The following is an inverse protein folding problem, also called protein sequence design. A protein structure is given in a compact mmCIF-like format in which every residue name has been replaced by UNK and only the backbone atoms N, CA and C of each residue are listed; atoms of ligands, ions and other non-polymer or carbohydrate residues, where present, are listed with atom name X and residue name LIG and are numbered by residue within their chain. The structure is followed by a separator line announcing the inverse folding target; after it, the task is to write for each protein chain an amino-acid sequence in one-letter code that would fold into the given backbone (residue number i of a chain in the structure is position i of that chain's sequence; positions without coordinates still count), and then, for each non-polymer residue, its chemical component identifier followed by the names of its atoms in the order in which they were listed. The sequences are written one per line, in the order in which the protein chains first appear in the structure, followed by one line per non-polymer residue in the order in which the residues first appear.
data_IF_699384066532
#
_entry.id   IF_699384066532
#
_cell.length_a   1.000
_cell.length_b   1.000
_cell.length_c   1.000
_cell.angle_alpha   90.00
_cell.angle_beta   90.00
_cell.angle_gamma   90.00
#
_symmetry.space_group_name_H-M   'P 1'
#
loop_
_entity.id
_entity.type
_entity.pdbx_description
1 polymer ?
#
# COMPACT_ATOMS: atom_id res chain seq x y z
N UNK A 1 14.57 20.60 -16.81
CA UNK A 1 13.74 20.61 -17.78
C UNK A 1 12.88 18.74 -17.82
N UNK A 2 14.19 17.85 -18.05
CA UNK A 2 13.65 16.99 -18.32
C UNK A 2 13.10 15.28 -17.34
N UNK A 3 14.08 15.83 -16.21
CA UNK A 3 12.57 14.82 -14.64
C UNK A 3 11.42 15.49 -14.77
N UNK A 4 11.32 16.61 -14.39
CA UNK A 4 10.06 17.21 -14.16
C UNK A 4 9.06 16.79 -15.57
N UNK A 5 9.20 16.91 -16.69
CA UNK A 5 8.32 16.10 -18.02
C UNK A 5 8.39 14.81 -17.51
N UNK A 6 9.29 13.85 -17.09
CA UNK A 6 8.92 12.61 -16.40
C UNK A 6 8.06 12.24 -15.29
N UNK A 7 8.10 13.13 -14.59
CA UNK A 7 7.82 13.06 -13.08
C UNK A 7 5.81 13.36 -13.88
N UNK A 8 6.23 14.65 -14.31
CA UNK A 8 4.38 14.61 -14.81
C UNK A 8 3.70 13.77 -15.80
N UNK A 9 4.56 13.12 -16.52
CA UNK A 9 3.71 11.99 -17.42
C UNK A 9 3.98 10.42 -16.61
N UNK A 10 4.44 10.47 -15.31
CA UNK A 10 4.11 9.87 -14.76
C UNK A 10 2.94 9.95 -13.60
N UNK A 11 2.67 10.90 -13.35
CA UNK A 11 1.07 11.71 -13.12
C UNK A 11 -0.06 11.76 -13.94
N UNK A 12 0.61 11.83 -14.83
CA UNK A 12 -1.02 11.60 -16.02
C UNK A 12 -1.42 10.27 -16.28
N UNK A 13 -0.18 9.06 -16.08
CA UNK A 13 -0.17 7.87 -15.84
C UNK A 13 -1.26 7.43 -15.17
N UNK A 14 -0.63 7.71 -13.85
CA UNK A 14 -1.51 7.63 -12.75
C UNK A 14 -3.43 8.01 -12.39
N UNK A 15 -3.00 9.40 -12.99
CA UNK A 15 -4.56 9.90 -12.89
C UNK A 15 -5.42 9.01 -13.79
N UNK A 16 -5.10 8.58 -15.16
CA UNK A 16 -5.62 7.85 -15.92
C UNK A 16 -5.85 6.50 -15.48
N UNK A 17 -5.01 5.73 -14.53
CA UNK A 17 -5.25 4.85 -13.94
C UNK A 17 -6.24 5.01 -12.82
N UNK A 18 -6.50 5.85 -12.09
CA UNK A 18 -7.31 6.27 -11.49
C UNK A 18 -9.02 6.82 -12.24
N UNK A 19 -8.58 7.31 -13.04
CA UNK A 19 -10.37 7.75 -13.92
C UNK A 19 -10.73 6.06 -14.28
N UNK A 20 -9.69 5.19 -14.91
CA UNK A 20 -10.26 3.66 -15.41
C UNK A 20 -11.18 3.34 -13.87
N UNK A 21 -10.06 3.44 -13.00
CA UNK A 21 -10.94 3.09 -11.57
C UNK A 21 -12.53 3.36 -11.34
N UNK A 22 -13.17 4.80 -11.86
CA UNK A 22 -13.60 5.19 -11.84
C UNK A 22 -15.03 5.19 -12.60
N UNK A 23 -14.40 4.84 -13.82
CA UNK A 23 -15.13 4.36 -14.82
C UNK A 23 -15.27 3.00 -15.20
N UNK A 24 -14.54 2.17 -14.75
CA UNK A 24 -14.89 0.60 -14.81
C UNK A 24 -15.57 0.00 -14.76
N UNK A 25 -16.06 -0.88 -15.55
CA UNK A 25 -17.63 -1.52 -15.76
C UNK A 25 -17.06 -3.10 -15.75
N UNK A 26 -16.16 -3.57 -15.09
CA UNK A 26 -15.45 -4.83 -14.43
C UNK A 26 -15.83 -5.33 -13.32
N UNK A 27 -16.05 -6.14 -12.80
CA UNK A 27 -16.61 -6.59 -11.67
C UNK A 27 -15.17 -6.37 -10.44
N UNK A 28 -14.14 -6.48 -11.26
CA UNK A 28 -13.05 -6.46 -10.37
C UNK A 28 -13.11 -4.92 -9.65
N UNK A 29 -12.89 -4.10 -10.83
CA UNK A 29 -12.95 -2.55 -10.62
C UNK A 29 -13.54 -1.93 -9.55
N UNK A 30 -15.05 -2.50 -9.69
CA UNK A 30 -16.24 -2.06 -9.00
C UNK A 30 -15.91 -2.54 -7.81
N UNK A 31 -15.57 -3.83 -8.02
CA UNK A 31 -15.48 -4.64 -6.36
C UNK A 31 -13.75 -3.72 -5.05
N UNK A 32 -12.72 -3.33 -6.08
CA UNK A 32 -11.72 -2.53 -5.65
C UNK A 32 -12.19 -1.31 -5.44
N UNK A 33 -13.04 -0.67 -6.76
CA UNK A 33 -13.65 0.81 -5.76
C UNK A 33 -13.88 0.89 -4.81
N UNK A 34 -15.18 -0.05 -4.57
CA UNK A 34 -16.05 -0.17 -3.27
C UNK A 34 -15.34 -1.02 -1.73
N UNK A 35 -14.34 -1.13 -1.38
CA UNK A 35 -13.44 -1.79 -0.67
C UNK A 35 -12.33 -0.81 -0.46
N UNK A 36 -12.14 0.59 -1.83
CA UNK A 36 -11.35 1.89 -1.50
C UNK A 36 -12.44 2.81 -0.82
N UNK A 37 -13.77 2.47 -0.77
CA UNK A 37 -14.57 3.66 -0.59
C UNK A 37 -15.56 3.22 0.90
N UNK A 38 -15.20 1.48 1.26
CA UNK A 38 -15.80 1.65 2.32
C UNK A 38 -14.63 1.15 3.64
N UNK A 39 -13.43 1.92 3.04
CA UNK A 39 -12.06 1.97 4.37
C UNK A 39 -11.75 3.27 4.95
N UNK A 40 -12.05 3.69 5.51
CA UNK A 40 -11.74 5.00 6.20
C UNK A 40 -9.87 5.51 6.17
N UNK A 41 -9.77 6.28 4.99
CA UNK A 41 -8.35 6.67 4.43
C UNK A 41 -7.54 6.00 3.59
N UNK A 42 -8.41 4.72 3.16
CA UNK A 42 -7.95 4.32 2.26
C UNK A 42 -7.61 5.42 0.78
N UNK A 43 -8.93 6.27 0.80
CA UNK A 43 -8.56 7.20 -0.61
C UNK A 43 -7.40 8.15 -1.03
N UNK A 44 -7.23 8.98 0.69
CA UNK A 44 -6.72 9.40 0.90
C UNK A 44 -4.78 8.72 0.80
N UNK A 45 -4.79 7.29 1.35
CA UNK A 45 -3.89 7.09 1.19
C UNK A 45 -3.05 6.48 -0.39
N UNK A 46 -4.61 6.29 -1.34
CA UNK A 46 -4.12 5.71 -2.40
C UNK A 46 -3.61 7.09 -3.28
N UNK A 47 -4.12 8.43 -2.84
CA UNK A 47 -3.50 9.71 -3.15
C UNK A 47 -2.20 10.17 -2.97
N UNK A 48 -2.03 9.73 -2.08
CA UNK A 48 -0.71 9.82 -1.23
C UNK A 48 0.75 8.78 -1.70
N UNK A 49 0.35 7.15 -1.91
CA UNK A 49 0.86 6.68 -2.78
C UNK A 49 1.07 7.26 -3.91
N UNK A 50 0.12 7.34 -4.75
CA UNK A 50 -0.06 7.96 -6.22
C UNK A 50 0.83 9.15 -6.77
N UNK A 51 0.74 10.00 -5.48
CA UNK A 51 1.73 11.41 -5.31
C UNK A 51 3.42 10.40 -5.33
N UNK A 52 3.26 10.14 -4.65
CA UNK A 52 5.02 9.53 -4.49
C UNK A 52 5.54 8.57 -5.95
N UNK A 53 4.49 7.75 -6.25
CA UNK A 53 4.62 7.33 -7.46
C UNK A 53 5.50 8.12 -8.57
N UNK A 54 4.46 9.11 -8.65
CA UNK A 54 5.43 10.62 -9.67
C UNK A 54 6.89 10.90 -9.44
N UNK A 55 7.69 10.32 -8.54
CA UNK A 55 8.92 10.85 -8.23
C UNK A 55 10.04 9.83 -8.39
N UNK A 56 9.85 8.67 -8.92
CA UNK A 56 11.04 7.78 -9.34
C UNK A 56 11.78 8.35 -10.63
N UNK A 57 11.13 9.09 -10.96
CA UNK A 57 12.41 10.11 -12.04
C UNK A 57 13.22 11.09 -11.38
N UNK A 58 13.14 11.22 -10.39
CA UNK A 58 13.77 12.53 -9.67
C UNK A 58 15.28 11.66 -9.31
N UNK A 59 15.10 10.09 -9.22
CA UNK A 59 16.31 8.95 -8.69
C UNK A 59 17.31 9.07 -9.57
N UNK A 60 17.23 9.47 -10.16
CA UNK A 60 19.04 9.36 -11.48
C UNK A 60 18.57 8.18 -11.87
N UNK A 61 17.45 7.71 -12.76
CA UNK A 61 17.25 6.57 -13.82
C UNK A 61 17.25 5.53 -13.58
N UNK A 62 17.27 5.09 -12.11
CA UNK A 62 17.11 3.47 -11.51
C UNK A 62 17.38 3.32 -9.94
N UNK A 63 16.99 4.59 -9.39
CA UNK A 63 16.58 4.16 -7.84
C UNK A 63 15.93 3.70 -7.52
N UNK A 64 15.96 2.95 -6.25
CA UNK A 64 14.85 1.97 -6.20
C UNK A 64 13.64 2.63 -5.01
N UNK A 65 12.97 2.03 -4.60
CA UNK A 65 11.76 2.30 -4.12
C UNK A 65 12.46 2.67 -2.55
N UNK A 66 13.49 1.91 -1.85
CA UNK A 66 14.36 2.38 -1.04
C UNK A 66 14.50 3.84 -1.29
N UNK A 67 15.58 4.19 -2.22
CA UNK A 67 16.07 5.45 -2.18
C UNK A 67 14.73 6.46 -2.34
N UNK A 68 13.49 6.37 -2.80
CA UNK A 68 12.69 6.68 -3.04
C UNK A 68 11.73 7.14 -1.79
N UNK A 69 12.11 6.25 -0.24
CA UNK A 69 11.47 6.54 0.89
C UNK A 69 12.33 7.37 1.25
N UNK A 70 13.63 6.84 1.10
CA UNK A 70 14.85 8.17 1.98
C UNK A 70 14.59 9.36 1.22
N UNK A 71 14.09 9.89 0.58
CA UNK A 71 13.82 10.95 -0.81
C UNK A 71 12.66 11.36 0.33
N UNK A 72 11.26 10.71 0.59
CA UNK A 72 10.25 11.29 1.17
C UNK A 72 11.16 11.66 2.32
N UNK A 73 11.59 10.82 3.43
CA UNK A 73 12.13 12.00 4.67
C UNK A 73 13.28 12.62 4.77
N UNK A 74 13.63 12.85 3.55
CA UNK A 74 14.84 14.00 3.80
C UNK A 74 14.10 15.39 3.58
N UNK A 75 12.84 15.13 2.66
CA UNK A 75 12.11 16.46 2.02
C UNK A 75 10.57 16.45 2.82
N UNK A 76 10.71 15.80 3.93
CA UNK A 76 9.53 15.43 4.77
C UNK A 76 8.24 16.06 4.15
N UNK A 77 8.31 14.74 2.84
CA UNK A 77 7.25 14.45 1.92
C UNK A 77 5.62 14.22 2.57
N UNK A 78 6.28 13.38 3.38
CA UNK A 78 5.11 13.24 4.25
C UNK A 78 4.14 14.09 4.88
N UNK A 79 4.92 14.90 5.34
CA UNK A 79 4.29 16.30 5.88
C UNK A 79 3.49 16.82 5.12
N UNK A 80 4.36 16.98 4.16
CA UNK A 80 3.89 17.75 2.52
C UNK A 80 1.83 17.68 2.18
N UNK A 81 1.77 15.90 2.55
CA UNK A 81 0.96 15.03 2.60
C UNK A 81 0.30 15.12 2.45
N UNK A 82 0.20 15.26 4.47
CA UNK A 82 -0.41 15.89 5.65
C UNK A 82 -1.01 16.53 5.51
N UNK A 83 -0.55 18.01 5.45
CA UNK A 83 -0.80 19.51 5.36
C UNK A 83 -2.01 19.63 4.15
N UNK A 84 -1.45 18.90 2.53
CA UNK A 84 -2.68 18.90 1.64
C UNK A 84 -3.41 18.42 1.80
N UNK A 85 -3.61 17.39 2.72
CA UNK A 85 -4.95 16.47 2.58
C UNK A 85 -5.79 17.68 3.60
N UNK A 86 -4.98 17.92 5.08
CA UNK A 86 -5.92 18.48 5.51
C UNK A 86 -6.56 19.75 5.00
N UNK A 87 -6.00 20.33 4.12
CA UNK A 87 -6.40 21.83 3.37
C UNK A 87 -7.57 21.46 2.32
N UNK A 88 -7.16 20.31 2.43
CA UNK A 88 -8.74 19.42 0.98
C UNK A 88 -9.98 18.92 2.14
N UNK A 89 -9.37 18.74 3.33
CA UNK A 89 -11.00 18.97 4.32
C UNK A 89 -10.95 17.18 5.23
N UNK A 90 -9.81 16.93 4.80
CA UNK A 90 -9.60 15.02 5.47
C UNK A 90 -8.82 15.80 6.54
N UNK A 91 -9.99 14.81 7.98
CA UNK A 91 -9.38 14.90 9.32
C UNK A 91 -7.74 14.64 9.42
N UNK A 92 -7.19 15.04 10.85
CA UNK A 92 -5.63 15.20 11.43
C UNK A 92 -5.56 13.61 11.08
N UNK A 93 -5.88 13.08 11.68
CA UNK A 93 -5.41 11.75 12.17
C UNK A 93 -5.33 10.50 10.40
N UNK A 94 -6.78 10.78 9.93
CA UNK A 94 -6.84 10.17 8.72
C UNK A 94 -5.43 10.53 8.22
N UNK A 95 -5.33 11.50 7.54
CA UNK A 95 -4.27 12.51 6.74
C UNK A 95 -3.14 11.84 7.60
N UNK A 96 -2.76 11.76 8.51
CA UNK A 96 -1.61 11.28 9.26
C UNK A 96 -1.03 9.70 8.82
N UNK A 97 -2.47 8.53 9.16
CA UNK A 97 -2.19 7.07 8.70
C UNK A 97 -2.44 7.28 7.59
N UNK A 98 -2.71 7.57 6.77
CA UNK A 98 -2.85 8.01 5.29
C UNK A 98 -1.13 7.61 4.68
N UNK A 99 -0.70 9.11 5.18
CA UNK A 99 0.69 9.33 4.61
C UNK A 99 1.59 8.46 4.76
N UNK A 100 1.61 7.76 6.25
CA UNK A 100 2.38 6.95 7.02
C UNK A 100 2.77 5.55 6.24
N UNK A 101 1.04 4.62 5.93
CA UNK A 101 0.63 4.35 5.05
C UNK A 101 1.90 4.11 3.41
N UNK A 102 1.32 4.95 3.16
CA UNK A 102 1.74 5.00 1.85
C UNK A 102 3.26 5.30 1.64
N UNK A 103 3.64 6.71 2.44
CA UNK A 103 5.18 5.81 2.95
C UNK A 103 6.21 4.49 3.11
N UNK A 104 5.27 3.59 4.20
CA UNK A 104 5.61 2.40 4.48
C UNK A 104 5.37 1.40 3.00
N UNK A 105 4.42 1.79 2.26
CA UNK A 105 4.18 1.15 1.12
C UNK A 105 5.46 0.88 -0.12
N UNK A 106 5.84 2.10 0.16
CA UNK A 106 7.13 2.41 -1.00
C UNK A 106 8.28 1.03 -0.61
N UNK A 107 8.50 0.65 0.48
CA UNK A 107 9.60 -0.17 0.64
C UNK A 107 8.53 -1.48 0.65
N UNK A 108 7.32 -2.14 0.90
CA UNK A 108 6.70 -3.16 0.29
C UNK A 108 6.52 -3.70 -1.05
N UNK A 109 6.42 -2.93 -1.74
CA UNK A 109 6.22 -2.34 -3.46
C UNK A 109 7.66 -2.70 -4.10
N UNK A 110 8.79 -2.53 -3.53
CA UNK A 110 9.77 -3.72 -3.92
C UNK A 110 9.93 -5.21 -3.42
N UNK A 111 9.11 -5.29 -2.61
CA UNK A 111 9.39 -7.08 -2.15
C UNK A 111 7.85 -7.66 -2.43
N UNK A 112 6.74 -6.85 -3.00
CA UNK A 112 5.43 -7.49 -3.45
C UNK A 112 5.56 -8.34 -4.13
N UNK A 113 5.66 -9.93 -4.38
CA UNK A 113 5.64 -10.95 -4.90
C UNK A 113 4.04 -10.87 -6.08
N UNK A 114 3.62 -10.26 -5.36
CA UNK A 114 2.13 -9.80 -6.23
C UNK A 114 2.17 -9.57 -7.83
N UNK A 115 2.91 -8.86 -7.56
CA UNK A 115 3.49 -7.52 -8.94
C UNK A 115 4.03 -8.41 -10.27
N UNK A 116 4.11 -9.57 -10.18
CA UNK A 116 4.91 -10.48 -11.48
C UNK A 116 5.95 -9.55 -12.13
N UNK A 117 6.77 -8.55 -11.87
CA UNK A 117 7.02 -7.19 -12.10
C UNK A 117 8.92 -7.32 -12.32
N UNK A 118 9.55 -7.03 -13.51
CA UNK A 118 10.70 -7.24 -14.14
C UNK A 118 11.44 -6.43 -12.40
N UNK A 119 10.95 -5.56 -11.41
CA UNK A 119 11.64 -4.86 -10.79
C UNK A 119 11.66 -5.33 -9.23
N UNK A 120 11.00 -6.11 -8.99
CA UNK A 120 11.44 -6.76 -7.18
C UNK A 120 13.27 -7.44 -7.50
N UNK A 121 14.38 -6.65 -6.98
CA UNK A 121 15.61 -7.05 -6.46
C UNK A 121 15.55 -8.20 -6.12
N UNK A 122 14.49 -8.48 -4.77
CA UNK A 122 14.68 -10.09 -3.48
C UNK A 122 13.06 -10.14 -3.78
N UNK A 123 12.04 -10.88 -4.54
CA UNK A 123 10.77 -11.45 -4.53
C UNK A 123 10.71 -12.06 -3.37
N UNK A 124 9.91 -12.00 -2.18
CA UNK A 124 9.52 -12.71 -1.27
C UNK A 124 8.74 -13.73 -1.62
N UNK A 125 9.09 -15.39 -1.42
CA UNK A 125 8.11 -16.13 -1.75
C UNK A 125 7.35 -16.37 -1.10
N UNK A 126 5.88 -16.15 -2.06
CA UNK A 126 4.80 -16.40 -1.39
C UNK A 126 4.44 -15.07 -0.69
N UNK A 127 2.63 -15.05 -0.21
CA UNK A 127 2.34 -14.15 0.36
C UNK A 127 2.20 -14.46 1.87
N UNK A 128 2.37 -15.55 2.45
CA UNK A 128 2.63 -15.59 3.73
C UNK A 128 4.15 -15.59 4.33
N UNK A 129 4.68 -15.47 3.41
CA UNK A 129 5.88 -14.67 3.60
C UNK A 129 6.16 -13.36 3.98
N UNK A 130 5.76 -13.01 2.59
CA UNK A 130 5.90 -11.41 2.27
C UNK A 130 5.12 -10.49 3.72
N UNK A 131 3.99 -11.38 3.77
CA UNK A 131 3.34 -10.89 5.20
C UNK A 131 4.18 -10.74 6.66
N UNK A 132 4.56 -12.11 6.56
CA UNK A 132 5.53 -12.40 7.72
C UNK A 132 6.58 -11.21 8.12
N UNK A 133 7.54 -10.58 7.13
CA UNK A 133 8.49 -9.87 7.15
C UNK A 133 7.88 -8.51 6.90
N UNK A 134 6.90 -8.23 6.54
CA UNK A 134 6.07 -7.10 6.78
C UNK A 134 5.55 -6.54 8.07
N UNK A 135 5.74 -7.49 9.02
CA UNK A 135 4.84 -7.41 10.53
C UNK A 135 6.47 -7.84 11.11
N UNK A 136 7.56 -7.97 10.70
CA UNK A 136 8.98 -7.94 11.36
C UNK A 136 9.46 -6.44 11.32
N UNK A 137 9.17 -5.82 10.15
CA UNK A 137 9.21 -4.44 10.44
C UNK A 137 8.94 -3.20 10.46
N UNK A 138 9.35 -2.52 12.05
CA UNK A 138 8.87 -1.93 12.47
C UNK A 138 8.11 -0.75 12.49
N UNK A 139 8.50 -0.02 11.58
CA UNK A 139 7.02 1.02 10.89
C UNK A 139 5.91 0.55 10.47
N UNK A 140 5.47 -0.53 9.72
CA UNK A 140 4.74 -1.46 9.25
C UNK A 140 4.30 -1.75 10.53
N UNK A 141 4.46 -2.81 11.74
CA UNK A 141 4.37 -3.36 12.42
C UNK A 141 3.38 -2.28 13.73
N UNK A 142 4.48 -1.45 13.52
CA UNK A 142 3.38 0.20 14.30
C UNK A 142 2.50 0.46 13.91
N UNK A 143 2.20 0.81 12.62
CA UNK A 143 1.20 0.82 11.35
C UNK A 143 0.09 0.33 11.67
N UNK A 144 -0.18 -1.25 11.69
CA UNK A 144 -0.70 -1.90 12.08
C UNK A 144 -1.37 -2.08 13.50
N UNK A 145 -0.41 -1.25 14.08
CA UNK A 145 -1.26 -2.09 16.05
C UNK A 145 -0.69 -3.18 16.32
N UNK A 146 0.42 -3.45 15.87
CA UNK A 146 1.12 -4.88 16.67
C UNK A 146 1.05 -4.91 17.79
N UNK A 147 0.41 -5.53 18.78
CA UNK A 147 0.73 -5.66 20.13
C UNK A 147 0.97 -7.06 20.76
N UNK A 148 1.57 -7.92 21.88
CA UNK A 148 1.53 -8.66 22.34
C UNK A 148 0.55 -8.76 23.84
N UNK A 149 -0.14 -9.59 23.99
CA UNK A 149 -1.00 -9.65 24.80
C UNK A 149 -1.07 -10.92 25.63
N UNK A 150 -0.55 -11.41 26.59
CA UNK A 150 -0.88 -12.70 27.08
C UNK A 150 -0.12 -14.06 26.43
N UNK A 151 1.29 -13.32 25.78
CA UNK A 151 2.04 -14.18 24.91
C UNK A 151 1.72 -14.14 23.40
N UNK A 152 0.11 -13.50 23.21
CA UNK A 152 -0.31 -13.59 21.92
C UNK A 152 -0.20 -12.06 21.03
N UNK A 153 0.41 -12.36 19.82
CA UNK A 153 0.86 -11.33 18.96
C UNK A 153 -0.60 -11.07 18.11
N UNK A 154 -1.20 -9.98 18.43
CA UNK A 154 -2.27 -9.02 17.86
C UNK A 154 -2.16 -8.25 17.15
N UNK A 155 -3.02 -7.51 16.24
CA UNK A 155 -2.89 -6.41 15.39
C UNK A 155 -4.16 -5.92 15.27
N UNK A 156 -4.31 -4.44 14.70
CA UNK A 156 -5.59 -3.71 14.65
C UNK A 156 -6.14 -4.14 13.53
N UNK A 157 -7.42 -4.76 13.42
CA UNK A 157 -8.38 -4.90 12.58
C UNK A 157 -8.55 -3.82 11.52
N UNK A 158 -9.03 -2.63 11.74
CA UNK A 158 -9.35 -1.42 10.99
C UNK A 158 -8.16 -0.73 10.49
N UNK A 159 -7.05 -0.82 10.86
CA UNK A 159 -5.25 -0.62 10.59
C UNK A 159 -4.64 -1.47 9.40
N UNK A 160 -5.61 -2.83 9.30
CA UNK A 160 -5.09 -3.52 8.77
C UNK A 160 -6.07 -3.56 7.61
N UNK A 161 -7.58 -3.16 7.42
CA UNK A 161 -8.19 -3.05 6.53
C UNK A 161 -7.90 -1.78 5.58
N UNK A 162 -6.95 -0.74 6.46
CA UNK A 162 -6.49 0.21 5.58
C UNK A 162 -5.57 -0.27 4.78
N UNK A 163 -4.43 -0.44 5.37
CA UNK A 163 -3.03 -1.81 4.60
C UNK A 163 -3.71 -2.25 3.42
N UNK A 164 -4.71 -2.83 3.54
CA UNK A 164 -5.30 -3.90 2.47
C UNK A 164 -5.75 -3.13 1.71
N UNK A 165 -6.52 -2.56 1.90
CA UNK A 165 -7.51 -1.57 0.83
C UNK A 165 -6.30 -1.16 -0.46
N UNK A 166 -5.14 -0.20 0.74
CA UNK A 166 -4.04 0.38 -0.21
C UNK A 166 -3.00 -0.77 -1.00
N UNK A 167 -2.93 -1.41 -0.12
CA UNK A 167 -2.30 -2.76 -0.98
C UNK A 167 -2.95 -3.39 -2.05
N UNK A 168 -4.36 -3.43 -2.09
CA UNK A 168 -5.34 -3.87 -3.29
C UNK A 168 -5.33 -2.65 -4.54
N UNK A 169 -5.29 -1.78 -3.76
CA UNK A 169 -5.75 -0.49 -4.84
C UNK A 169 -3.89 -0.39 -5.92
N UNK A 170 -2.62 -0.67 -5.24
CA UNK A 170 -2.02 -0.60 -5.81
C UNK A 170 -1.11 -1.63 -6.33
N UNK A 171 -1.77 -3.14 -6.00
CA UNK A 171 -1.37 -4.11 -6.94
C UNK A 171 -2.38 -3.78 -7.92
N UNK A 172 -3.73 -3.09 -8.14
CA UNK A 172 -4.26 -3.26 -9.43
C UNK A 172 -3.80 -2.57 -10.07
N UNK A 173 -3.20 -1.26 -9.71
CA UNK A 173 -2.42 -0.12 -10.50
C UNK A 173 -1.31 -0.85 -11.46
N UNK A 174 -0.59 -1.88 -10.92
CA UNK A 174 0.30 -2.34 -11.47
C UNK A 174 0.16 -3.89 -12.10
N UNK A 175 -0.11 -4.48 -11.59
CA UNK A 175 -0.88 -5.98 -12.27
C UNK A 175 -2.34 -5.93 -13.01
N UNK A 176 -3.66 -5.20 -12.70
CA UNK A 176 -5.01 -5.04 -12.58
C UNK A 176 -5.46 -6.38 -11.75
N UNK A 177 -6.00 -7.02 -12.51
CA UNK A 177 -7.10 -8.00 -11.82
C UNK A 177 -6.33 -9.19 -11.40
N UNK A 178 -5.14 -9.67 -12.08
CA UNK A 178 -4.38 -10.48 -11.90
C UNK A 178 -4.01 -10.51 -10.01
N UNK A 179 -4.11 -9.34 -9.25
CA UNK A 179 -3.63 -9.20 -7.96
C UNK A 179 -4.98 -9.88 -7.33
N UNK A 180 -6.45 -9.77 -7.48
CA UNK A 180 -6.82 -9.57 -6.55
C UNK A 180 -7.64 -10.96 -6.13
N UNK A 181 -7.00 -12.71 -6.59
CA UNK A 181 -7.10 -13.42 -6.04
C UNK A 181 -6.23 -13.79 -4.48
N UNK A 182 -5.60 -13.16 -4.57
CA UNK A 182 -4.10 -13.03 -3.38
C UNK A 182 -4.49 -12.23 -2.23
N UNK A 183 -5.33 -11.07 -2.76
CA UNK A 183 -5.63 -10.08 -1.68
C UNK A 183 -7.03 -10.36 -1.28
N UNK A 184 -8.00 -11.49 -1.73
CA UNK A 184 -9.26 -11.71 -1.44
C UNK A 184 -8.71 -13.20 -0.47
N UNK A 185 -7.57 -14.19 -0.95
CA UNK A 185 -6.83 -15.28 0.23
C UNK A 185 -6.36 -14.25 1.54
N UNK A 186 -5.53 -13.15 1.72
CA UNK A 186 -5.36 -12.12 2.81
C UNK A 186 -6.14 -11.80 3.41
N UNK A 187 -7.55 -10.94 3.05
CA UNK A 187 -8.54 -10.67 3.90
C UNK A 187 -9.11 -11.93 4.67
N UNK A 188 -9.33 -13.39 3.68
CA UNK A 188 -9.98 -14.19 4.23
C UNK A 188 -9.26 -14.65 5.06
N UNK A 189 -8.26 -14.98 5.35
CA UNK A 189 -7.09 -15.52 6.58
C UNK A 189 -7.20 -14.44 7.59
N UNK A 190 -6.47 -13.45 7.44
CA UNK A 190 -7.25 -12.03 8.32
C UNK A 190 -8.15 -11.94 9.34
N UNK A 191 -9.51 -12.37 8.51
CA UNK A 191 -10.80 -12.46 9.63
C UNK A 191 -11.03 -13.83 10.11
N UNK A 192 -10.40 -14.52 9.51
CA UNK A 192 -10.38 -16.10 10.03
C UNK A 192 -9.13 -16.09 11.03
N UNK A 193 -8.30 -15.50 10.96
CA UNK A 193 -7.50 -15.74 12.25
C UNK A 193 -7.67 -15.12 13.68
N UNK A 194 -9.23 -13.89 13.23
CA UNK A 194 -9.39 -13.27 14.81
C UNK A 194 -8.67 -11.87 14.95
N UNK A 195 -7.48 -11.73 13.72
CA UNK A 195 -6.37 -11.31 13.85
C UNK A 195 -5.60 -11.80 14.50
N UNK A 196 -4.62 -12.71 14.83
CA UNK A 196 -4.04 -13.13 15.68
C UNK A 196 -2.45 -13.47 14.81
N UNK A 197 -1.40 -12.91 14.70
CA UNK A 197 -1.05 -13.14 13.54
C UNK A 197 -0.39 -14.28 13.10
N UNK A 198 -0.20 -15.30 14.36
CA UNK A 198 0.49 -16.51 14.38
C UNK A 198 -0.63 -17.17 13.60
N UNK A 199 -1.84 -17.50 14.00
CA UNK A 199 -2.83 -17.83 13.30
C UNK A 199 -2.92 -17.34 12.09
N UNK A 200 -2.59 -16.34 11.37
CA UNK A 200 -2.93 -15.32 9.97
C UNK A 200 -1.71 -16.05 9.25
N UNK A 201 -0.71 -16.07 10.02
CA UNK A 201 0.42 -16.96 9.49
C UNK A 201 0.44 -18.52 8.67
N UNK A 202 -0.33 -18.93 9.71
CA UNK A 202 -0.52 -20.61 9.42
C UNK A 202 -1.98 -20.37 8.17
N UNK A 203 -2.42 -19.83 8.46
CA UNK A 203 -3.86 -20.18 7.28
C UNK A 203 -3.02 -19.35 5.99
N UNK A 204 -2.31 -18.48 5.63
CA UNK A 204 -1.47 -18.28 4.69
C UNK A 204 -0.24 -19.10 3.83
N UNK A 205 -0.32 -19.87 4.72
CA UNK A 205 0.69 -21.21 4.39
C UNK A 205 -0.27 -22.57 3.82
N UNK A 206 -1.29 -22.70 4.05
CA UNK A 206 -2.53 -23.45 3.56
C UNK A 206 -3.15 -23.18 2.05
N UNK A 207 -3.10 -21.61 1.94
CA UNK A 207 -3.58 -20.54 0.95
C UNK A 207 -2.96 -21.08 -0.29
#
# INVERSE_FOLDING_TARGET
ARRATACAAAGDRIIAAIAALSSAKGKAAAALRQRLLSVEGALEGMACVSALLCLPPLLNGGGSYEDLHALVDRWCLDRKLREAMQAAGAHGDCAWRAAAFAKAALLLLERMPLLGGKAAKAPIAGLGAFVEESFKDEEVSRLLGVNVWDGVTWFNAERFSLAQAMAAGIAYLEAGDAAKPALDALASAAEASGWNLAVLLEKLKES
#
